data_IF_167410028371
#
_entry.id   IF_167410028371
#
_cell.length_a   1.000
_cell.length_b   1.000
_cell.length_c   1.000
_cell.angle_alpha   90.00
_cell.angle_beta   90.00
_cell.angle_gamma   90.00
#
_symmetry.space_group_name_H-M   'P 1'
#
loop_
_entity.id
_entity.type
_entity.pdbx_description
1 polymer ?
#
# COMPACT_ATOMS: atom_id res chain seq x y z
N UNK A 1 1.00 34.77 1.65
CA UNK A 1 0.04 33.49 2.60
C UNK A 1 0.57 32.66 3.50
N UNK A 2 1.48 31.43 3.26
CA UNK A 2 2.01 30.54 4.08
C UNK A 2 3.13 31.65 5.50
N UNK A 3 3.66 32.63 5.07
CA UNK A 3 3.98 33.69 6.05
C UNK A 3 3.40 34.45 6.95
N UNK A 4 1.99 34.91 6.50
CA UNK A 4 1.26 35.91 6.36
C UNK A 4 0.05 35.55 7.40
N UNK A 5 -0.19 34.61 7.44
CA UNK A 5 -1.66 33.40 7.97
C UNK A 5 -0.06 32.61 9.18
N UNK A 6 0.83 33.08 9.63
CA UNK A 6 1.62 31.96 10.44
C UNK A 6 1.39 30.36 10.12
N UNK A 7 1.13 29.71 9.36
CA UNK A 7 1.08 28.77 9.13
C UNK A 7 2.57 27.81 9.18
N UNK A 8 2.49 26.93 9.69
CA UNK A 8 3.63 25.81 9.51
C UNK A 8 3.60 24.57 8.98
N UNK A 9 2.57 24.43 8.51
CA UNK A 9 2.22 22.69 8.04
C UNK A 9 1.38 23.23 6.88
N UNK A 10 1.93 22.26 5.66
CA UNK A 10 1.28 22.02 4.46
C UNK A 10 0.87 21.13 4.37
N UNK A 11 -0.34 20.98 3.76
CA UNK A 11 -0.79 19.43 3.19
C UNK A 11 -1.36 19.72 1.68
N UNK A 12 -0.33 18.56 0.96
CA UNK A 12 -0.56 18.56 -0.25
C UNK A 12 -1.12 17.12 -0.70
N UNK A 13 -2.43 17.09 -1.12
CA UNK A 13 -3.02 16.40 -1.70
C UNK A 13 -2.94 15.60 -2.73
N UNK A 14 -1.80 15.93 -3.80
CA UNK A 14 -1.65 16.04 -5.20
C UNK A 14 0.03 15.48 -5.91
N UNK A 15 -0.27 14.42 -6.58
CA UNK A 15 1.23 14.92 -7.23
C UNK A 15 1.31 16.08 -8.47
N UNK A 16 2.54 16.66 -9.03
CA UNK A 16 3.19 17.50 -9.61
C UNK A 16 2.20 17.63 -10.94
N UNK A 17 1.94 16.27 -11.50
CA UNK A 17 1.88 15.37 -12.87
C UNK A 17 0.89 14.24 -12.50
N UNK A 18 -0.35 14.05 -13.23
CA UNK A 18 -1.29 12.99 -13.52
C UNK A 18 -1.98 12.43 -14.53
N UNK A 19 -1.45 11.53 -14.80
CA UNK A 19 -1.77 10.97 -16.40
C UNK A 19 -1.66 12.16 -17.46
N UNK A 20 -0.14 12.27 -17.65
CA UNK A 20 0.47 13.65 -18.13
C UNK A 20 -0.17 14.65 -18.46
N UNK A 21 -0.85 15.25 -17.47
CA UNK A 21 -1.15 16.14 -17.27
C UNK A 21 -0.91 16.95 -15.60
N UNK A 22 -0.29 18.38 -16.25
CA UNK A 22 0.05 19.01 -14.80
C UNK A 22 -1.39 19.84 -14.06
N UNK A 23 -1.00 19.51 -12.71
CA UNK A 23 -2.06 19.59 -11.63
C UNK A 23 -1.33 20.44 -10.62
N UNK A 24 0.00 20.73 -10.52
CA UNK A 24 0.37 21.32 -9.46
C UNK A 24 1.94 21.67 -9.70
N UNK A 25 2.82 23.12 -9.83
CA UNK A 25 3.51 23.27 -9.78
C UNK A 25 4.25 23.36 -8.79
N UNK A 26 6.19 22.98 -8.93
CA UNK A 26 6.82 22.47 -7.58
C UNK A 26 6.90 24.26 -7.16
N UNK A 27 6.45 24.24 -6.18
CA UNK A 27 6.82 25.91 -5.43
C UNK A 27 7.79 25.33 -4.61
N UNK A 28 8.53 24.80 -4.16
CA UNK A 28 9.42 24.23 -3.00
C UNK A 28 10.83 23.88 -3.94
N UNK A 29 12.59 24.48 -2.86
CA UNK A 29 13.43 24.50 -3.49
C UNK A 29 13.93 22.90 -2.62
N UNK A 30 14.73 22.13 -3.35
CA UNK A 30 15.59 20.76 -3.52
C UNK A 30 16.24 20.91 -2.39
N UNK A 31 16.62 19.75 -1.29
CA UNK A 31 17.04 19.43 -0.19
C UNK A 31 18.71 20.15 -0.26
N UNK A 32 18.84 21.24 1.10
CA UNK A 32 20.21 22.36 0.54
C UNK A 32 19.92 23.17 -0.41
N UNK A 33 18.86 23.48 -1.12
CA UNK A 33 18.96 24.33 -1.89
C UNK A 33 17.98 25.78 -1.40
N UNK A 34 18.35 26.59 -1.75
CA UNK A 34 17.84 28.20 -1.08
C UNK A 34 16.64 28.78 -2.83
N UNK A 35 15.46 28.92 -2.29
CA UNK A 35 15.11 29.65 -3.35
C UNK A 35 14.98 31.34 -2.39
N UNK A 36 14.64 32.62 -3.60
CA UNK A 36 14.66 33.80 -3.07
C UNK A 36 13.08 34.16 -3.47
N UNK A 37 12.15 34.07 -2.55
CA UNK A 37 10.31 34.31 -3.11
C UNK A 37 10.35 35.67 -3.60
N UNK A 38 11.13 36.90 -2.30
CA UNK A 38 11.05 37.76 -2.80
C UNK A 38 12.05 38.82 -2.04
N UNK A 39 12.47 40.40 -2.00
CA UNK A 39 13.26 41.26 -2.11
C UNK A 39 13.96 40.52 -0.01
N UNK A 40 12.51 40.15 0.62
CA UNK A 40 12.37 40.00 1.68
C UNK A 40 12.26 38.77 2.25
N UNK A 41 12.11 37.50 1.78
CA UNK A 41 11.67 36.08 2.26
C UNK A 41 12.31 35.22 0.89
N UNK A 42 12.52 33.89 1.91
CA UNK A 42 13.58 33.63 1.20
C UNK A 42 12.99 31.59 2.19
N UNK A 43 12.87 31.21 1.17
CA UNK A 43 12.92 29.37 1.48
C UNK A 43 13.58 28.56 1.01
N UNK A 44 14.55 27.59 2.22
CA UNK A 44 15.53 26.96 2.44
C UNK A 44 15.16 24.87 2.38
N UNK A 45 15.54 24.17 1.31
CA UNK A 45 14.82 22.90 1.64
C UNK A 45 16.38 22.21 2.85
N UNK A 46 15.50 21.68 3.93
CA UNK A 46 16.58 20.93 5.00
C UNK A 46 16.22 19.45 5.04
N UNK A 47 15.19 18.75 4.64
CA UNK A 47 15.09 17.18 4.81
C UNK A 47 13.92 16.78 4.10
N UNK A 48 13.73 15.88 3.53
CA UNK A 48 12.89 14.86 3.06
C UNK A 48 12.59 13.79 3.07
N UNK A 49 12.22 12.86 3.83
CA UNK A 49 11.81 11.77 4.25
C UNK A 49 10.21 11.31 3.48
N UNK A 50 10.02 9.89 3.62
CA UNK A 50 9.25 9.25 2.79
C UNK A 50 8.76 8.08 3.43
N UNK A 51 7.19 8.32 3.91
CA UNK A 51 7.32 7.44 4.71
C UNK A 51 5.33 6.79 4.55
N UNK A 52 4.70 5.85 4.07
CA UNK A 52 4.10 4.98 4.11
C UNK A 52 3.27 6.26 2.31
N UNK A 53 3.41 6.01 1.55
CA UNK A 53 3.22 7.27 0.45
C UNK A 53 2.86 8.65 1.00
N UNK A 54 3.81 9.10 1.77
CA UNK A 54 3.53 10.38 2.35
C UNK A 54 5.08 10.97 2.46
N UNK A 55 5.00 12.14 1.45
CA UNK A 55 6.69 12.29 1.44
C UNK A 55 6.84 13.93 2.24
N UNK A 56 7.42 13.83 3.28
CA UNK A 56 7.55 15.05 4.60
C UNK A 56 8.90 15.74 4.25
N UNK A 57 8.61 16.69 3.73
CA UNK A 57 8.85 17.84 3.93
C UNK A 57 9.45 18.50 5.04
N UNK A 58 10.94 19.38 5.19
CA UNK A 58 11.19 20.46 5.97
C UNK A 58 11.72 21.36 5.48
N UNK A 59 11.47 22.64 5.49
CA UNK A 59 11.86 23.62 5.22
C UNK A 59 11.94 24.96 6.24
N UNK A 60 12.98 26.05 5.53
CA UNK A 60 13.57 27.04 6.95
C UNK A 60 13.24 28.15 6.03
N UNK A 61 11.46 28.99 6.36
CA UNK A 61 11.46 30.26 5.84
C UNK A 61 11.83 31.06 6.89
N UNK A 62 12.06 32.18 5.49
CA UNK A 62 13.26 33.11 6.85
C UNK A 62 12.39 34.22 5.58
N UNK A 63 12.73 35.48 7.10
CA UNK A 63 12.42 36.97 6.33
C UNK A 63 14.06 37.99 7.03
N UNK A 64 13.85 38.88 7.23
CA UNK A 64 15.33 39.45 7.06
C UNK A 64 15.22 39.77 9.00
N UNK A 65 14.28 39.24 9.63
CA UNK A 65 14.26 39.32 10.82
C UNK A 65 14.30 38.49 11.82
N UNK A 66 12.98 37.02 11.12
CA UNK A 66 13.07 35.64 11.63
C UNK A 66 13.39 34.70 10.85
N UNK A 67 13.06 33.85 11.42
CA UNK A 67 12.80 32.35 10.78
C UNK A 67 11.53 31.53 11.72
N UNK A 68 11.43 30.50 10.53
CA UNK A 68 10.16 29.68 10.98
C UNK A 68 10.74 28.46 9.81
N UNK A 69 9.97 27.06 10.64
CA UNK A 69 10.04 25.75 9.94
C UNK A 69 8.71 25.35 9.40
N UNK A 70 8.56 25.20 8.47
CA UNK A 70 7.32 24.73 7.61
C UNK A 70 8.03 23.34 7.54
N UNK A 71 6.61 22.17 7.65
CA UNK A 71 6.40 20.99 7.51
C UNK A 71 5.34 20.86 6.46
N UNK A 72 5.73 20.44 4.98
CA UNK A 72 5.27 19.56 4.09
C UNK A 72 4.82 18.28 4.24
N UNK A 73 3.75 17.93 4.34
CA UNK A 73 3.39 16.64 4.39
C UNK A 73 2.37 16.17 2.55
N UNK A 74 2.84 15.63 1.25
CA UNK A 74 2.63 15.20 0.61
C UNK A 74 2.14 13.96 0.02
N UNK A 75 0.67 13.65 0.36
CA UNK A 75 0.43 12.45 0.03
C UNK A 75 -0.10 12.30 -1.55
N UNK A 76 0.64 11.09 -1.70
CA UNK A 76 1.14 10.52 -3.09
C UNK A 76 0.22 9.52 -3.71
N UNK A 77 -0.74 8.97 -2.80
CA UNK A 77 -1.53 7.75 -3.14
C UNK A 77 -2.58 7.91 -3.44
N UNK A 78 -3.09 9.20 -3.47
CA UNK A 78 -4.44 9.28 -4.33
C UNK A 78 -4.28 9.41 -5.42
N UNK A 79 -5.28 8.35 -5.96
CA UNK A 79 -5.51 8.39 -7.27
C UNK A 79 -6.73 9.33 -8.36
N UNK A 80 -5.75 9.83 -9.57
CA UNK A 80 -6.11 10.46 -10.57
C UNK A 80 -7.92 10.31 -10.37
N UNK A 81 -8.27 9.44 -10.73
CA UNK A 81 -9.97 8.75 -10.81
C UNK A 81 -9.95 8.14 -9.40
N UNK A 82 -10.75 8.73 -8.57
CA UNK A 82 -11.54 7.73 -7.50
C UNK A 82 -11.07 8.51 -6.28
N UNK A 83 -10.92 7.83 -5.11
CA UNK A 83 -10.41 7.92 -4.02
C UNK A 83 -9.63 6.86 -3.77
N UNK A 84 -8.85 7.26 -2.81
CA UNK A 84 -7.69 6.00 -1.99
C UNK A 84 -8.70 4.61 -1.53
N UNK A 85 -7.98 3.58 -2.01
CA UNK A 85 -8.46 1.75 -1.58
C UNK A 85 -8.45 1.77 -0.05
N UNK A 86 -7.58 1.67 0.48
CA UNK A 86 -7.72 2.00 1.94
C UNK A 86 -7.34 3.44 2.83
N UNK A 87 -8.14 3.13 3.73
CA UNK A 87 -7.90 4.41 4.86
C UNK A 87 -6.75 4.92 5.45
N UNK A 88 -5.98 3.68 5.86
CA UNK A 88 -4.68 3.72 7.02
C UNK A 88 -3.84 4.89 6.48
N UNK A 89 -3.19 5.03 5.39
CA UNK A 89 -2.27 6.23 4.72
C UNK A 89 -2.95 7.52 4.70
N UNK A 90 -4.20 7.53 4.78
CA UNK A 90 -4.58 9.05 5.00
C UNK A 90 -5.15 9.41 6.88
N UNK A 91 -5.72 8.40 7.26
CA UNK A 91 -5.40 8.25 9.06
C UNK A 91 -4.22 8.94 9.35
N UNK A 92 -3.01 8.08 8.76
CA UNK A 92 -1.85 8.43 9.30
C UNK A 92 -1.31 9.72 9.13
N UNK A 93 -1.56 10.42 7.62
CA UNK A 93 -1.52 12.05 7.29
C UNK A 93 -1.63 12.86 8.31
N UNK A 94 -3.05 12.60 8.88
CA UNK A 94 -4.02 13.13 9.59
C UNK A 94 -3.11 12.98 11.13
N UNK A 95 -3.15 11.83 11.67
CA UNK A 95 -2.20 12.01 12.82
C UNK A 95 -0.41 12.23 12.98
N UNK A 96 -0.30 12.16 11.26
CA UNK A 96 1.38 13.04 11.34
C UNK A 96 1.15 14.90 11.50
N UNK A 97 -0.16 15.14 10.91
CA UNK A 97 -0.73 16.50 10.82
C UNK A 97 -0.79 17.14 12.16
N UNK A 98 -1.60 15.86 13.13
CA UNK A 98 -1.68 16.28 14.46
C UNK A 98 -0.40 16.26 15.22
N UNK A 99 0.22 15.49 15.38
CA UNK A 99 1.32 15.40 15.87
C UNK A 99 2.17 16.81 15.68
N UNK A 100 2.37 17.36 14.66
CA UNK A 100 2.73 18.48 14.07
C UNK A 100 2.14 19.90 14.68
N UNK A 101 0.71 19.57 14.77
CA UNK A 101 0.00 21.10 15.34
C UNK A 101 0.59 21.37 16.92
N UNK A 102 1.57 22.77 16.59
CA UNK A 102 1.74 22.96 18.12
C UNK A 102 0.96 24.22 18.46
N UNK A 103 0.18 24.83 17.73
CA UNK A 103 -0.46 25.95 18.02
C UNK A 103 -1.58 26.11 16.87
N UNK A 104 -2.19 26.93 17.62
CA UNK A 104 -3.71 27.47 16.20
C UNK A 104 -3.36 27.90 14.87
N UNK A 105 -2.22 28.01 14.18
CA UNK A 105 -2.22 28.69 13.25
C UNK A 105 -2.69 27.56 12.14
N UNK A 106 -3.50 28.31 11.37
CA UNK A 106 -3.62 27.46 10.07
C UNK A 106 -3.48 26.65 9.53
N UNK A 107 -3.72 25.52 8.99
CA UNK A 107 -3.34 24.33 8.22
C UNK A 107 -3.67 24.94 6.98
N UNK A 108 -2.98 24.89 6.21
CA UNK A 108 -2.86 25.20 4.57
C UNK A 108 -2.96 23.57 3.96
N UNK A 109 -4.11 23.40 3.64
CA UNK A 109 -4.64 22.05 2.46
C UNK A 109 -4.90 22.60 1.38
N UNK A 110 -3.90 21.76 0.46
CA UNK A 110 -4.32 22.34 -1.24
C UNK A 110 -4.45 20.55 -1.99
N UNK A 111 -4.29 21.14 -3.29
CA UNK A 111 -4.65 19.92 -4.19
C UNK A 111 -4.37 20.34 -5.77
N UNK A 112 -5.19 19.78 -6.84
CA UNK A 112 -5.28 21.22 -7.97
C UNK A 112 -6.30 22.29 -7.84
N UNK A 113 -7.43 21.96 -7.75
CA UNK A 113 -8.09 23.14 -7.67
C UNK A 113 -8.73 23.17 -6.58
N UNK A 114 -8.09 22.67 -5.37
CA UNK A 114 -8.60 23.04 -4.05
C UNK A 114 -10.02 22.80 -3.05
N UNK A 115 -10.08 21.87 -4.03
CA UNK A 115 -11.90 21.71 -3.54
C UNK A 115 -12.21 20.19 -3.32
N UNK A 116 -12.01 19.40 -4.08
CA UNK A 116 -12.10 18.11 -4.00
C UNK A 116 -11.29 17.20 -3.25
N UNK A 117 -10.20 16.88 -3.17
CA UNK A 117 -9.51 16.22 -2.26
C UNK A 117 -9.02 16.77 -0.93
N UNK A 118 -8.89 18.28 -1.08
CA UNK A 118 -9.17 19.31 -0.03
C UNK A 118 -9.84 19.18 0.83
N UNK A 119 -11.24 19.59 0.11
CA UNK A 119 -12.13 19.09 0.74
C UNK A 119 -12.52 17.91 1.52
N UNK A 120 -12.27 17.23 1.01
CA UNK A 120 -12.56 15.42 1.31
C UNK A 120 -11.85 15.28 2.69
N UNK A 121 -10.44 15.93 3.11
CA UNK A 121 -9.55 15.80 3.65
C UNK A 121 -10.08 16.91 4.84
N UNK A 122 -10.30 17.96 4.67
CA UNK A 122 -11.01 18.45 5.43
C UNK A 122 -11.84 18.44 6.02
N UNK A 123 -13.03 17.87 5.74
CA UNK A 123 -14.21 17.55 5.77
C UNK A 123 -14.09 15.91 6.93
N UNK A 124 -12.76 15.14 6.84
CA UNK A 124 -12.47 13.71 7.62
C UNK A 124 -12.17 14.74 8.70
N UNK A 125 -11.25 15.40 8.74
CA UNK A 125 -10.70 16.13 10.04
C UNK A 125 -11.40 16.70 11.09
N UNK A 126 -12.30 17.20 10.28
CA UNK A 126 -13.38 18.13 11.14
C UNK A 126 -14.39 17.43 12.04
N UNK A 127 -14.84 16.53 10.94
CA UNK A 127 -15.96 15.55 11.52
C UNK A 127 -15.11 14.36 12.77
N UNK A 128 -13.72 14.37 12.24
CA UNK A 128 -13.16 13.59 13.41
C UNK A 128 -12.73 14.42 14.92
N UNK A 129 -12.68 15.51 14.78
CA UNK A 129 -12.85 16.29 15.55
C UNK A 129 -14.16 16.49 16.48
N UNK A 130 -15.09 16.31 15.26
CA UNK A 130 -16.72 16.96 16.05
C UNK A 130 -17.33 15.55 16.59
N UNK A 131 -16.59 14.35 16.57
CA UNK A 131 -16.38 12.77 16.64
C UNK A 131 -16.05 12.98 18.26
N UNK A 132 -15.00 13.28 18.47
CA UNK A 132 -14.34 13.31 19.49
C UNK A 132 -14.81 14.20 20.46
N UNK A 133 -14.97 15.58 19.96
CA UNK A 133 -15.34 16.34 20.92
C UNK A 133 -17.28 15.84 21.57
N UNK A 134 -17.90 15.33 20.91
CA UNK A 134 -19.89 15.21 20.79
C UNK A 134 -20.00 14.02 20.84
N UNK A 135 -19.29 12.91 19.92
CA UNK A 135 -20.00 11.80 19.94
C UNK A 135 -20.65 11.55 19.28
N UNK A 136 -21.14 12.94 18.11
CA UNK A 136 -22.16 13.10 17.25
C UNK A 136 -21.46 13.15 16.19
N UNK A 137 -22.12 13.14 14.43
CA UNK A 137 -21.20 13.56 13.53
C UNK A 137 -22.53 14.09 12.61
N UNK A 138 -22.47 15.35 11.83
CA UNK A 138 -23.53 15.25 10.70
C UNK A 138 -22.24 15.66 9.31
N UNK A 139 -22.17 14.72 8.80
CA UNK A 139 -21.73 15.31 7.26
C UNK A 139 -22.30 15.39 6.28
N UNK A 140 -23.63 15.97 6.03
CA UNK A 140 -24.34 16.74 4.99
C UNK A 140 -24.28 18.03 5.52
N UNK A 141 -24.21 18.05 6.85
CA UNK A 141 -24.60 19.63 7.30
C UNK A 141 -22.81 20.57 7.65
N UNK A 142 -22.25 19.38 7.33
CA UNK A 142 -20.39 20.33 7.64
C UNK A 142 -20.19 20.37 5.93
N UNK A 143 -20.20 19.63 4.80
CA UNK A 143 -20.19 19.81 3.74
C UNK A 143 -21.16 20.94 3.42
N UNK A 144 -22.45 21.22 3.41
CA UNK A 144 -22.95 22.72 3.48
C UNK A 144 -21.92 23.56 4.09
N UNK A 145 -22.19 23.43 5.08
CA UNK A 145 -20.98 24.74 5.70
C UNK A 145 -19.66 25.12 5.08
N UNK A 146 -18.92 24.21 4.58
CA UNK A 146 -17.57 23.96 3.62
C UNK A 146 -17.79 24.85 2.57
N UNK A 147 -19.15 24.22 1.91
CA UNK A 147 -19.52 24.73 0.73
C UNK A 147 -19.74 26.40 0.77
N UNK A 148 -20.16 26.87 1.85
CA UNK A 148 -20.76 28.05 2.04
C UNK A 148 -19.35 28.76 1.95
N UNK A 149 -18.34 28.42 2.40
CA UNK A 149 -17.14 29.23 2.24
C UNK A 149 -15.80 28.99 1.60
N UNK A 150 -16.02 27.92 0.54
CA UNK A 150 -15.43 27.59 -0.83
C UNK A 150 -16.37 27.02 -1.36
N UNK A 151 -16.69 27.21 -2.74
CA UNK A 151 -17.23 26.32 -4.02
C UNK A 151 -17.09 24.85 -3.80
N UNK A 152 -18.21 24.19 -4.44
CA UNK A 152 -18.09 23.03 -4.57
C UNK A 152 -16.47 22.02 -3.85
N UNK A 153 -16.69 22.35 -2.50
CA UNK A 153 -15.90 21.36 -1.31
C UNK A 153 -16.48 20.06 -1.44
N UNK A 154 -15.95 19.38 -1.66
CA UNK A 154 -16.02 17.77 -2.29
C UNK A 154 -16.56 17.76 -3.64
N UNK A 155 -16.08 17.13 -4.12
CA UNK A 155 -16.68 17.59 -5.80
C UNK A 155 -17.61 16.26 -6.55
N UNK A 156 -17.19 15.37 -6.03
CA UNK A 156 -17.76 14.05 -6.46
C UNK A 156 -18.43 13.17 -5.11
N UNK A 157 -19.22 12.03 -5.71
CA UNK A 157 -19.99 11.09 -5.27
C UNK A 157 -18.95 10.19 -4.23
N UNK A 158 -17.94 10.05 -5.37
CA UNK A 158 -17.15 8.78 -4.16
C UNK A 158 -15.88 9.59 -3.48
N UNK A 159 -15.50 10.86 -3.17
CA UNK A 159 -15.24 11.60 -1.81
C UNK A 159 -16.01 11.81 -1.01
N UNK A 160 -17.56 12.00 -1.51
CA UNK A 160 -18.31 12.21 -0.13
C UNK A 160 -18.92 10.74 0.45
N UNK A 161 -18.67 10.05 -0.31
CA UNK A 161 -18.88 8.20 0.39
C UNK A 161 -17.43 7.97 0.96
N UNK A 162 -16.20 8.42 0.76
CA UNK A 162 -15.03 8.57 1.18
C UNK A 162 -15.24 8.72 2.40
N UNK A 163 -15.16 10.23 2.98
CA UNK A 163 -15.73 10.85 4.12
C UNK A 163 -16.64 9.67 5.01
N UNK A 164 -17.10 9.21 4.80
CA UNK A 164 -18.44 7.88 5.56
C UNK A 164 -17.61 6.99 5.99
N UNK A 165 -16.91 6.17 5.51
CA UNK A 165 -15.70 5.31 5.17
C UNK A 165 -14.80 5.34 6.37
N UNK A 166 -14.24 6.58 6.43
CA UNK A 166 -12.94 7.10 6.94
C UNK A 166 -13.79 7.23 8.55
N UNK A 167 -15.00 7.62 9.18
CA UNK A 167 -15.16 8.12 10.11
C UNK A 167 -16.04 6.79 10.55
N UNK A 168 -16.80 5.76 9.84
CA UNK A 168 -16.91 4.21 10.12
C UNK A 168 -15.86 3.33 10.52
N UNK A 169 -14.72 3.52 9.65
CA UNK A 169 -13.57 3.04 10.62
C UNK A 169 -12.87 3.39 11.80
N UNK A 170 -12.76 4.61 11.82
CA UNK A 170 -12.38 5.28 12.98
C UNK A 170 -13.24 4.89 13.93
N UNK A 171 -14.63 4.62 14.13
CA UNK A 171 -15.58 4.42 14.96
C UNK A 171 -15.11 3.06 15.41
N UNK A 172 -15.41 2.06 14.33
CA UNK A 172 -15.68 0.54 14.64
C UNK A 172 -14.46 -0.02 14.61
N UNK A 173 -12.91 0.55 14.05
CA UNK A 173 -12.01 -0.34 14.05
C UNK A 173 -11.07 0.26 15.53
N UNK A 174 -10.79 -0.33 16.41
CA UNK A 174 -10.18 0.29 17.37
C UNK A 174 -8.46 0.45 17.38
N UNK A 175 -8.10 0.84 18.00
CA UNK A 175 -6.64 1.52 17.83
C UNK A 175 -6.21 -0.11 18.12
N UNK A 176 -5.12 -0.21 16.85
CA UNK A 176 -4.45 -1.62 16.59
C UNK A 176 -2.92 -1.63 16.57
N UNK A 177 -2.83 -0.16 16.08
CA UNK A 177 -1.00 0.21 16.16
C UNK A 177 -0.44 0.34 17.58
N UNK A 178 0.33 -1.08 17.86
CA UNK A 178 1.15 -1.08 18.93
C UNK A 178 2.81 -0.35 18.59
N UNK A 179 3.18 -0.32 19.67
CA UNK A 179 4.60 -0.38 20.23
C UNK A 179 5.06 -1.48 19.93
N UNK A 180 6.82 -1.85 19.39
CA UNK A 180 6.92 -3.00 19.75
C UNK A 180 7.14 -3.74 21.40
N UNK A 181 7.47 -2.85 22.03
CA UNK A 181 7.80 -2.95 23.70
C UNK A 181 6.20 -3.42 24.27
N UNK A 182 5.22 -2.61 23.74
CA UNK A 182 4.03 -2.97 24.36
C UNK A 182 3.82 -4.77 23.76
N UNK A 183 3.70 -4.93 22.71
CA UNK A 183 3.71 -6.44 22.07
C UNK A 183 4.59 -7.66 22.35
N UNK A 184 5.74 -6.98 23.23
CA UNK A 184 6.69 -7.65 23.82
C UNK A 184 5.69 -7.82 25.33
N UNK A 185 5.83 -7.45 25.94
CA UNK A 185 5.00 -7.20 27.35
C UNK A 185 4.10 -8.30 27.41
N UNK A 186 3.13 -8.50 26.04
CA UNK A 186 1.67 -9.05 26.30
C UNK A 186 2.06 -10.84 26.79
N UNK A 187 1.00 -11.23 27.45
CA UNK A 187 1.55 -12.34 27.97
C UNK A 187 0.45 -12.97 26.98
N UNK A 188 0.85 -14.53 26.78
CA UNK A 188 0.27 -15.42 25.88
C UNK A 188 -0.98 -15.54 25.51
N UNK A 189 -1.89 -15.08 26.67
CA UNK A 189 -3.39 -15.08 27.01
C UNK A 189 -3.35 -14.35 26.84
N UNK A 190 -3.12 -12.92 26.88
CA UNK A 190 -3.62 -11.85 26.10
C UNK A 190 -3.37 -11.67 24.67
N UNK A 191 -2.55 -11.80 24.22
CA UNK A 191 -2.18 -11.89 22.91
C UNK A 191 -3.25 -12.70 22.12
N UNK A 192 -3.35 -14.32 22.66
CA UNK A 192 -4.61 -14.93 22.27
C UNK A 192 -5.84 -14.42 21.72
N UNK A 193 -6.55 -13.95 23.19
CA UNK A 193 -7.59 -12.77 23.20
C UNK A 193 -7.50 -11.79 22.12
N UNK A 194 -6.76 -10.99 22.25
CA UNK A 194 -5.77 -9.95 21.20
C UNK A 194 -6.68 -10.27 19.77
N UNK A 195 -5.66 -11.27 19.26
CA UNK A 195 -6.08 -11.77 17.85
C UNK A 195 -7.23 -12.62 17.77
N UNK A 196 -8.20 -13.27 18.67
CA UNK A 196 -9.16 -13.77 18.62
C UNK A 196 -10.29 -12.66 18.18
N UNK A 197 -10.28 -11.74 19.07
CA UNK A 197 -11.04 -10.64 19.11
C UNK A 197 -11.13 -9.68 17.60
N UNK A 198 -9.25 -9.33 17.27
CA UNK A 198 -9.03 -8.68 16.04
C UNK A 198 -9.93 -9.41 14.59
N UNK A 199 -9.15 -10.82 14.66
CA UNK A 199 -9.82 -11.69 13.52
C UNK A 199 -11.15 -11.94 13.56
N UNK A 200 -12.13 -11.97 14.23
CA UNK A 200 -13.27 -11.70 14.37
C UNK A 200 -13.96 -10.60 13.66
N UNK A 201 -13.33 -9.27 14.40
CA UNK A 201 -13.68 -7.95 13.82
C UNK A 201 -13.43 -7.79 12.39
N UNK A 202 -12.48 -8.43 11.82
CA UNK A 202 -11.98 -8.43 10.59
C UNK A 202 -12.72 -8.77 9.52
N UNK A 203 -13.43 -10.31 10.29
CA UNK A 203 -14.80 -10.96 8.87
C UNK A 203 -15.86 -10.09 9.32
N UNK A 204 -16.28 -10.10 10.27
CA UNK A 204 -17.57 -9.01 10.75
C UNK A 204 -17.44 -7.57 10.19
N UNK A 205 -16.56 -6.80 9.26
CA UNK A 205 -16.04 -5.52 9.04
C UNK A 205 -16.94 -5.64 7.29
N UNK A 206 -18.20 -4.82 7.12
CA UNK A 206 -18.41 -4.62 6.32
C UNK A 206 -18.20 -2.92 5.96
N UNK A 207 -17.42 -2.20 4.79
CA UNK A 207 -18.02 -1.08 4.24
C UNK A 207 -18.65 -1.07 3.03
N UNK A 208 -19.72 -0.92 2.88
CA UNK A 208 -20.50 -0.50 1.18
C UNK A 208 -20.94 -2.25 0.79
N UNK A 209 -20.96 -3.05 1.66
CA UNK A 209 -21.54 -4.26 1.24
C UNK A 209 -22.69 -4.39 0.94
N UNK A 210 -23.49 -3.53 1.46
CA UNK A 210 -25.20 -3.80 1.38
C UNK A 210 -25.68 -3.19 0.16
N UNK A 211 -24.65 -2.52 -0.60
CA UNK A 211 -24.94 -1.70 -2.12
C UNK A 211 -23.94 -2.31 -2.92
N UNK A 212 -23.87 -3.34 -3.06
CA UNK A 212 -23.02 -4.35 -4.04
C UNK A 212 -23.90 -5.55 -4.16
N UNK A 213 -25.12 -5.22 -4.49
CA UNK A 213 -26.03 -6.49 -5.50
C UNK A 213 -24.92 -6.93 -6.57
N UNK A 214 -24.80 -8.04 -6.11
CA UNK A 214 -23.94 -9.14 -7.45
C UNK A 214 -22.64 -9.46 -7.09
N UNK A 215 -22.18 -9.94 -5.97
CA UNK A 215 -20.60 -10.32 -6.34
C UNK A 215 -20.50 -11.16 -8.06
N UNK A 216 -19.57 -10.80 -8.60
CA UNK A 216 -18.89 -11.55 -9.47
C UNK A 216 -18.48 -12.65 -9.25
N UNK A 217 -18.11 -14.13 -9.88
CA UNK A 217 -17.91 -14.88 -9.35
C UNK A 217 -15.94 -14.80 -8.80
N UNK A 218 -15.78 -14.18 -9.51
CA UNK A 218 -14.09 -13.33 -9.17
C UNK A 218 -13.79 -13.23 -8.19
N UNK A 219 -12.66 -13.24 -7.61
CA UNK A 219 -12.44 -12.95 -6.28
C UNK A 219 -11.94 -11.20 -6.17
N UNK A 220 -12.48 -10.87 -7.13
CA UNK A 220 -11.06 -9.57 -7.15
C UNK A 220 -12.54 -7.99 -7.31
N UNK A 221 -11.80 -6.81 -7.09
CA UNK A 221 -12.87 -5.75 -6.90
C UNK A 221 -12.55 -5.16 -8.50
N UNK A 222 -13.08 -4.55 -9.26
CA UNK A 222 -13.10 -3.95 -10.46
C UNK A 222 -11.75 -2.71 -10.65
N UNK A 223 -11.86 -2.24 -9.40
CA UNK A 223 -11.10 -0.91 -9.48
C UNK A 223 -9.50 -1.32 -9.12
N UNK A 224 -8.99 -2.56 -8.67
CA UNK A 224 -8.13 -2.77 -8.14
C UNK A 224 -7.55 -4.48 -9.34
N UNK A 225 -8.79 -4.47 -10.07
CA UNK A 225 -8.22 -5.77 -10.98
C UNK A 225 -7.15 -5.50 -12.21
N UNK A 226 -6.49 -6.76 -12.36
CA UNK A 226 -5.25 -6.73 -13.41
C UNK A 226 -5.97 -7.61 -14.63
N UNK A 227 -6.21 -6.51 -15.60
CA UNK A 227 -6.39 -7.02 -17.21
C UNK A 227 -5.30 -6.73 -18.10
N UNK A 228 -5.55 -8.49 -19.26
CA UNK A 228 -4.78 -7.93 -20.52
C UNK A 228 -6.08 -8.11 -21.40
N UNK A 229 -5.43 -7.44 -22.83
CA UNK A 229 -5.52 -7.11 -23.91
C UNK A 229 -6.12 -8.84 -24.71
N UNK A 230 -7.25 -9.22 -25.21
CA UNK A 230 -7.79 -10.51 -26.02
C UNK A 230 -7.70 -10.34 -27.41
N UNK A 231 -6.67 -10.46 -27.93
CA UNK A 231 -6.82 -10.13 -29.19
C UNK A 231 -8.54 -10.64 -30.27
N UNK A 232 -8.86 -11.51 -29.75
CA UNK A 232 -9.79 -12.48 -30.96
C UNK A 232 -10.93 -11.84 -29.92
N UNK A 233 -11.41 -11.23 -28.60
CA UNK A 233 -12.61 -10.32 -28.12
C UNK A 233 -12.85 -9.04 -28.41
N UNK A 234 -11.14 -8.29 -28.72
CA UNK A 234 -11.10 -6.85 -28.89
C UNK A 234 -11.25 -6.56 -27.75
N UNK A 235 -11.38 -6.96 -26.56
CA UNK A 235 -11.66 -6.66 -25.32
C UNK A 235 -10.99 -6.99 -24.06
N UNK A 236 -10.50 -6.02 -23.21
CA UNK A 236 -10.00 -6.41 -22.11
C UNK A 236 -10.31 -7.79 -21.47
N UNK A 237 -9.78 -8.29 -20.96
CA UNK A 237 -10.00 -9.59 -20.35
C UNK A 237 -9.53 -9.46 -18.64
N UNK A 238 -10.53 -9.85 -17.64
CA UNK A 238 -10.01 -9.65 -16.73
C UNK A 238 -9.21 -11.17 -15.92
N UNK A 239 -8.20 -11.01 -15.02
CA UNK A 239 -7.89 -12.46 -14.61
C UNK A 239 -8.07 -12.16 -12.49
N UNK A 240 -8.12 -13.05 -12.46
CA UNK A 240 -8.08 -13.58 -11.06
C UNK A 240 -6.73 -12.73 -10.22
N UNK A 241 -6.37 -11.66 -10.19
CA UNK A 241 -5.03 -10.47 -10.14
C UNK A 241 -5.21 -9.30 -9.71
N UNK A 242 -4.64 -9.11 -8.56
CA UNK A 242 -4.82 -7.45 -7.65
C UNK A 242 -3.37 -6.70 -7.75
N UNK A 243 -3.73 -5.70 -8.38
CA UNK A 243 -2.44 -4.75 -7.76
C UNK A 243 -3.13 -4.08 -6.09
N UNK A 244 -1.54 -4.38 -5.51
CA UNK A 244 -1.41 -4.34 -4.16
C UNK A 244 -0.60 -3.37 -4.10
N UNK A 245 -1.41 -2.21 -3.31
CA UNK A 245 -0.96 -0.73 -2.83
C UNK A 245 0.22 -0.64 -0.92
N UNK A 246 0.83 -0.95 -1.69
CA UNK A 246 2.57 -1.21 0.04
C UNK A 246 2.31 0.45 0.72
N UNK A 247 2.55 -0.09 2.01
CA UNK A 247 2.87 0.82 3.04
C UNK A 247 4.77 1.63 2.72
N UNK A 248 4.79 2.30 2.00
CA UNK A 248 5.22 3.03 1.12
C UNK A 248 6.90 2.39 0.91
N UNK A 249 6.87 1.24 0.18
CA UNK A 249 7.84 0.87 -0.65
C UNK A 249 8.09 1.32 -2.22
N UNK A 250 9.11 1.11 -2.75
CA UNK A 250 9.19 1.31 -4.16
C UNK A 250 8.31 0.54 -4.95
N UNK A 251 8.39 -0.79 -4.43
CA UNK A 251 7.91 -2.25 -5.33
C UNK A 251 6.06 -1.88 -5.11
N UNK A 252 5.20 -2.77 -6.03
CA UNK A 252 4.42 -2.83 -6.53
C UNK A 252 3.77 -4.12 -6.97
N UNK A 253 2.99 -4.30 -5.71
CA UNK A 253 2.87 -5.88 -5.82
C UNK A 253 1.33 -6.02 -6.51
N UNK A 254 1.33 -7.60 -7.19
CA UNK A 254 0.66 -7.83 -7.79
C UNK A 254 0.12 -9.23 -7.18
N UNK A 255 -1.16 -9.09 -6.98
CA UNK A 255 -1.79 -10.64 -5.84
C UNK A 255 -2.65 -11.29 -6.53
N UNK A 256 -2.17 -12.63 -7.01
CA UNK A 256 -2.75 -13.49 -8.48
C UNK A 256 -2.85 -15.16 -8.18
N UNK A 257 -3.90 -15.55 -8.71
CA UNK A 257 -4.08 -16.66 -8.52
C UNK A 257 -3.26 -17.49 -9.45
N UNK A 258 -2.81 -18.36 -8.93
CA UNK A 258 -1.77 -19.39 -9.96
C UNK A 258 -2.63 -20.16 -11.34
N UNK A 259 -2.53 -19.92 -12.60
CA UNK A 259 -2.83 -20.25 -13.84
C UNK A 259 -3.25 -22.19 -13.85
N UNK A 260 -4.40 -22.04 -14.18
CA UNK A 260 -5.19 -23.45 -14.48
C UNK A 260 -4.35 -24.32 -15.44
N UNK A 261 -4.27 -25.88 -15.84
CA UNK A 261 -3.08 -26.01 -16.74
C UNK A 261 -3.88 -26.07 -18.01
N UNK A 262 -3.66 -25.35 -19.03
CA UNK A 262 -4.06 -25.50 -20.11
C UNK A 262 -4.64 -23.46 -20.18
N UNK A 263 -5.09 -23.37 -19.07
CA UNK A 263 -4.85 -21.16 -18.46
C UNK A 263 -3.69 -20.35 -18.59
N UNK A 264 -2.65 -21.18 -19.49
CA UNK A 264 -1.21 -20.20 -18.65
C UNK A 264 -1.48 -19.11 -19.79
N UNK A 265 -1.71 -18.91 -20.91
CA UNK A 265 -1.52 -17.67 -21.97
C UNK A 265 -2.02 -16.35 -21.39
N UNK A 266 -3.05 -16.30 -20.21
CA UNK A 266 -3.50 -14.94 -19.82
C UNK A 266 -2.52 -14.60 -18.86
N UNK A 267 -1.70 -15.61 -17.96
CA UNK A 267 -1.05 -15.27 -17.42
C UNK A 267 0.30 -14.84 -17.66
N UNK A 268 0.54 -15.73 -18.92
CA UNK A 268 2.18 -15.00 -18.77
C UNK A 268 1.78 -13.38 -19.63
N UNK A 269 0.48 -13.45 -20.83
CA UNK A 269 0.59 -12.44 -21.12
C UNK A 269 0.52 -11.09 -20.02
N UNK A 270 0.21 -10.88 -18.87
CA UNK A 270 0.01 -10.44 -17.97
C UNK A 270 1.52 -10.34 -17.45
N UNK A 271 2.00 -11.56 -17.41
CA UNK A 271 4.21 -10.77 -16.52
C UNK A 271 3.97 -10.09 -17.96
N UNK A 272 3.90 -10.53 -19.16
CA UNK A 272 4.90 -9.72 -20.68
C UNK A 272 4.81 -8.17 -20.11
N UNK A 273 3.14 -8.30 -20.58
CA UNK A 273 2.62 -6.46 -20.51
C UNK A 273 3.00 -5.85 -18.96
N UNK A 274 3.19 -6.54 -18.07
CA UNK A 274 3.60 -5.91 -17.11
C UNK A 274 4.80 -5.85 -16.65
N UNK A 275 5.83 -4.60 -16.48
CA UNK A 275 7.17 -4.72 -15.84
C UNK A 275 7.46 -5.73 -14.73
N UNK A 276 7.12 -6.72 -14.48
CA UNK A 276 7.68 -7.45 -13.36
C UNK A 276 9.32 -7.74 -13.21
N UNK A 277 9.91 -7.81 -12.33
CA UNK A 277 11.34 -8.16 -12.20
C UNK A 277 11.23 -9.68 -11.56
N UNK A 278 10.29 -9.91 -10.60
CA UNK A 278 10.34 -10.68 -9.82
C UNK A 278 8.76 -11.72 -9.58
N UNK A 279 8.33 -12.94 -9.35
CA UNK A 279 7.14 -13.35 -9.42
C UNK A 279 7.71 -14.49 -7.72
N UNK A 280 6.71 -14.59 -7.11
CA UNK A 280 6.80 -15.67 -6.16
C UNK A 280 5.71 -16.33 -6.03
N UNK A 281 6.24 -17.73 -6.44
CA UNK A 281 5.10 -18.67 -6.23
C UNK A 281 4.80 -19.44 -4.65
N UNK A 282 3.63 -19.53 -4.04
CA UNK A 282 3.63 -20.15 -2.50
C UNK A 282 3.54 -21.68 -2.22
N UNK A 283 3.24 -21.80 -3.60
CA UNK A 283 2.45 -23.23 -3.83
C UNK A 283 3.02 -24.37 -4.80
N UNK A 284 4.02 -23.87 -5.67
CA UNK A 284 4.51 -24.63 -6.81
C UNK A 284 3.09 -24.67 -7.72
N UNK A 285 2.41 -23.89 -8.17
CA UNK A 285 1.07 -23.91 -9.18
C UNK A 285 1.83 -23.44 -10.24
N UNK A 286 2.80 -22.89 -10.54
CA UNK A 286 3.52 -22.21 -11.67
C UNK A 286 4.14 -23.44 -12.44
N UNK A 287 3.47 -24.37 -13.37
CA UNK A 287 4.41 -25.14 -14.15
C UNK A 287 5.47 -25.01 -15.28
N UNK A 288 6.65 -24.94 -15.23
CA UNK A 288 7.26 -24.64 -16.46
C UNK A 288 8.43 -25.48 -16.84
N UNK A 289 8.10 -26.72 -17.79
CA UNK A 289 9.31 -27.12 -18.41
C UNK A 289 10.73 -26.82 -18.46
N UNK A 290 11.94 -27.19 -17.57
CA UNK A 290 12.92 -27.19 -17.49
C UNK A 290 13.43 -27.53 -18.75
N UNK A 291 14.80 -26.46 -19.58
CA UNK A 291 15.10 -26.86 -20.92
C UNK A 291 13.76 -26.61 -22.42
N UNK A 292 12.66 -26.24 -22.04
CA UNK A 292 11.84 -26.22 -22.85
C UNK A 292 10.77 -25.01 -23.09
N UNK A 293 11.08 -24.77 -24.53
CA UNK A 293 10.46 -23.39 -24.70
C UNK A 293 8.63 -24.07 -24.82
N UNK A 294 7.82 -23.65 -23.72
CA UNK A 294 6.22 -23.57 -23.96
C UNK A 294 6.10 -22.58 -24.20
N UNK A 295 5.16 -22.90 -25.73
CA UNK A 295 4.15 -21.94 -26.25
C UNK A 295 2.74 -21.87 -25.79
N UNK A 296 2.56 -20.00 -24.94
CA UNK A 296 1.37 -19.79 -24.42
C UNK A 296 0.68 -19.12 -25.15
N UNK A 297 -0.11 -19.53 -26.07
CA UNK A 297 -0.44 -18.47 -27.65
C UNK A 297 0.58 -17.84 -28.36
N UNK A 298 0.35 -16.70 -28.11
CA UNK A 298 1.48 -15.53 -28.67
C UNK A 298 2.98 -15.38 -27.89
N UNK A 299 2.85 -15.91 -26.77
CA UNK A 299 3.63 -15.51 -25.62
C UNK A 299 4.77 -16.91 -25.65
N UNK A 300 5.79 -17.09 -25.37
CA UNK A 300 6.61 -17.96 -25.52
C UNK A 300 7.84 -17.82 -24.07
N UNK A 301 7.74 -19.12 -23.38
CA UNK A 301 7.94 -18.96 -22.05
C UNK A 301 9.28 -19.97 -22.04
N UNK A 302 10.66 -19.90 -21.78
CA UNK A 302 11.47 -20.63 -21.09
C UNK A 302 12.12 -20.50 -19.81
N UNK A 303 12.30 -21.53 -18.93
CA UNK A 303 13.20 -20.85 -17.53
C UNK A 303 14.75 -21.50 -18.18
N UNK A 304 15.76 -21.15 -17.60
CA UNK A 304 16.89 -21.11 -17.61
C UNK A 304 18.07 -20.62 -16.13
N UNK A 305 19.04 -20.85 -16.37
CA UNK A 305 19.64 -20.58 -14.54
C UNK A 305 19.13 -21.44 -13.28
N UNK A 306 18.37 -22.34 -13.45
CA UNK A 306 17.55 -23.15 -12.75
C UNK A 306 18.56 -23.52 -11.20
N UNK A 307 18.46 -22.92 -10.30
CA UNK A 307 19.09 -23.07 -8.92
C UNK A 307 18.38 -23.66 -7.74
N UNK A 308 18.53 -24.87 -6.81
CA UNK A 308 18.05 -25.33 -5.74
C UNK A 308 18.48 -24.78 -4.31
N UNK A 309 17.72 -24.15 -4.11
CA UNK A 309 18.32 -23.24 -2.31
C UNK A 309 17.35 -24.14 -1.46
N UNK A 310 18.12 -24.22 0.11
CA UNK A 310 17.10 -24.56 0.74
C UNK A 310 16.18 -24.39 1.44
N UNK A 311 15.35 -22.98 1.00
CA UNK A 311 14.14 -23.09 1.32
C UNK A 311 13.30 -22.05 0.40
N UNK A 312 14.04 -21.95 -0.92
CA UNK A 312 13.16 -22.07 -2.41
C UNK A 312 13.76 -22.20 -3.34
N UNK A 313 13.27 -22.87 -4.59
CA UNK A 313 13.81 -22.76 -5.89
C UNK A 313 13.87 -21.40 -6.91
N UNK A 314 14.91 -21.20 -7.54
CA UNK A 314 14.87 -19.83 -8.30
C UNK A 314 15.12 -19.96 -9.74
N UNK A 315 15.00 -19.94 -10.91
CA UNK A 315 15.43 -19.64 -11.97
C UNK A 315 14.72 -18.35 -12.76
N UNK A 316 15.72 -18.11 -13.69
CA UNK A 316 15.43 -17.07 -15.04
C UNK A 316 14.14 -17.30 -15.64
N UNK A 317 13.12 -16.99 -15.82
CA UNK A 317 12.02 -17.00 -17.37
C UNK A 317 12.31 -15.96 -17.97
N UNK A 318 12.83 -15.92 -19.28
CA UNK A 318 12.53 -15.99 -20.60
C UNK A 318 11.12 -15.88 -21.00
N UNK A 319 10.74 -14.45 -21.71
CA UNK A 319 9.23 -14.21 -22.47
C UNK A 319 10.08 -13.78 -23.71
N UNK A 320 9.51 -14.07 -24.27
CA UNK A 320 9.26 -13.63 -25.79
C UNK A 320 8.09 -13.04 -26.39
N UNK A 321 8.36 -12.28 -27.04
CA UNK A 321 6.71 -12.09 -27.82
C UNK A 321 6.87 -12.72 -29.53
N UNK A 322 6.15 -13.69 -29.95
CA UNK A 322 6.04 -14.01 -31.34
C UNK A 322 5.85 -12.81 -32.47
N UNK A 323 5.10 -11.92 -31.66
CA UNK A 323 4.71 -10.82 -32.90
C UNK A 323 5.23 -9.11 -32.24
N UNK A 324 6.34 -9.21 -31.17
CA UNK A 324 7.25 -7.95 -31.19
C UNK A 324 5.85 -7.02 -30.62
N UNK A 325 4.90 -7.85 -29.79
CA UNK A 325 4.29 -7.03 -29.41
C UNK A 325 4.41 -5.95 -27.74
N UNK A 326 5.51 -6.81 -27.09
CA UNK A 326 6.14 -5.93 -26.09
C UNK A 326 7.97 -6.59 -26.05
N UNK A 327 8.41 -6.08 -25.48
CA UNK A 327 9.93 -6.28 -25.03
C UNK A 327 10.57 -7.58 -24.59
N UNK A 328 10.89 -8.42 -25.36
CA UNK A 328 11.73 -9.70 -24.49
C UNK A 328 12.21 -9.22 -23.13
N UNK A 329 11.89 -10.62 -22.07
CA UNK A 329 11.79 -9.72 -20.95
C UNK A 329 12.73 -10.94 -19.84
N UNK A 330 13.09 -11.03 -18.78
CA UNK A 330 13.57 -11.78 -18.20
C UNK A 330 12.93 -11.30 -16.58
N UNK A 331 12.44 -12.41 -16.03
CA UNK A 331 12.00 -12.39 -14.46
C UNK A 331 12.33 -13.51 -13.80
N UNK A 332 12.84 -12.89 -12.92
CA UNK A 332 12.93 -14.31 -11.94
C UNK A 332 11.42 -15.12 -11.33
N UNK A 333 11.61 -16.02 -11.32
CA UNK A 333 10.94 -17.03 -10.50
C UNK A 333 11.09 -17.71 -9.49
N UNK A 334 10.66 -17.72 -8.60
CA UNK A 334 11.19 -17.93 -7.13
C UNK A 334 10.24 -18.70 -6.61
N UNK A 335 9.91 -19.92 -6.01
CA UNK A 335 9.22 -21.08 -5.83
C UNK A 335 9.86 -21.29 -4.36
N UNK A 336 8.75 -21.20 -3.61
CA UNK A 336 8.53 -21.20 -1.52
C UNK A 336 8.69 -22.80 -1.38
N UNK A 337 9.62 -23.45 -0.92
CA UNK A 337 9.80 -24.50 -0.21
C UNK A 337 8.80 -24.65 1.16
N UNK A 338 7.95 -26.02 1.20
CA UNK A 338 7.62 -25.97 2.59
C UNK A 338 5.97 -25.47 2.90
N UNK A 339 5.17 -25.04 2.13
CA UNK A 339 4.06 -24.50 1.92
C UNK A 339 3.05 -25.09 1.43
N UNK A 340 2.78 -26.11 0.60
CA UNK A 340 2.02 -27.06 0.05
C UNK A 340 0.88 -27.22 0.79
N UNK A 341 0.56 -27.25 2.12
CA UNK A 341 -0.18 -27.62 3.07
C UNK A 341 -0.49 -25.55 3.60
N UNK A 342 -2.07 -25.69 3.15
CA UNK A 342 -2.33 -23.82 3.98
C UNK A 342 -2.29 -23.98 5.90
N UNK A 343 -2.42 -24.79 5.88
CA UNK A 343 -2.28 -25.11 7.64
C UNK A 343 -1.59 -25.63 8.09
N UNK A 344 0.33 -25.59 7.17
CA UNK A 344 0.83 -25.60 8.05
C UNK A 344 2.18 -24.95 7.22
N UNK A 345 2.38 -23.09 7.46
CA UNK A 345 3.28 -22.39 6.88
C UNK A 345 4.13 -22.89 7.13
N UNK A 346 5.52 -22.42 6.62
CA UNK A 346 6.92 -21.99 6.75
C UNK A 346 7.77 -21.87 8.33
N UNK A 347 8.20 -22.29 8.94
CA UNK A 347 8.55 -22.00 9.59
C UNK A 347 9.15 -20.66 10.07
N UNK A 348 8.79 -19.65 11.13
CA UNK A 348 8.62 -18.28 11.05
C UNK A 348 10.07 -17.87 10.90
N UNK A 349 11.42 -18.39 11.59
CA UNK A 349 12.83 -18.17 10.27
C UNK A 349 13.31 -18.11 9.40
N UNK A 350 12.33 -19.18 8.67
CA UNK A 350 12.38 -19.67 7.56
C UNK A 350 11.78 -18.62 6.40
N UNK A 351 10.25 -17.92 6.60
CA UNK A 351 10.10 -17.06 6.28
C UNK A 351 10.43 -15.61 6.27
N UNK A 352 11.25 -15.14 7.74
CA UNK A 352 11.85 -14.43 7.60
C UNK A 352 12.88 -13.92 6.35
N UNK A 353 13.84 -15.35 6.60
CA UNK A 353 15.14 -15.26 5.21
C UNK A 353 14.50 -15.18 3.96
N UNK A 354 12.99 -15.85 3.59
CA UNK A 354 12.35 -15.26 2.60
C UNK A 354 12.35 -14.09 2.03
N UNK A 355 12.07 -13.27 2.96
CA UNK A 355 11.70 -12.11 3.23
C UNK A 355 13.02 -11.15 3.10
N UNK A 356 13.73 -11.37 3.87
CA UNK A 356 14.82 -10.67 3.33
C UNK A 356 15.67 -10.46 2.39
N UNK A 357 15.14 -11.89 1.59
CA UNK A 357 16.14 -12.36 0.39
C UNK A 357 15.49 -11.22 -0.78
N UNK A 358 14.60 -11.19 -0.45
CA UNK A 358 13.72 -10.32 -1.53
C UNK A 358 14.28 -9.60 -2.31
N UNK A 359 14.95 -8.38 -1.67
CA UNK A 359 16.28 -7.15 -2.80
C UNK A 359 17.14 -7.67 -3.45
N UNK A 360 17.50 -8.68 -3.17
CA UNK A 360 18.83 -9.07 -4.34
C UNK A 360 17.96 -10.32 -5.06
N UNK A 361 16.87 -10.73 -4.83
CA UNK A 361 16.38 -11.85 -6.49
C UNK A 361 15.93 -10.85 -7.31
N UNK A 362 15.85 -9.67 -7.42
CA UNK A 362 15.57 -8.90 -8.65
C UNK A 362 16.22 -8.69 -9.58
N UNK A 363 15.71 -8.98 -10.96
CA UNK A 363 16.67 -9.20 -11.94
C UNK A 363 17.70 -7.91 -12.72
N UNK A 364 16.68 -6.51 -12.86
CA UNK A 364 17.34 -5.20 -12.94
C UNK A 364 16.78 -3.91 -11.92
N UNK A 365 17.62 -2.97 -12.11
CA UNK A 365 17.18 -1.89 -11.88
C UNK A 365 16.53 -0.93 -12.07
N UNK A 366 15.17 -0.62 -11.54
CA UNK A 366 13.98 -0.35 -12.18
C UNK A 366 13.01 -0.21 -11.22
N UNK A 367 11.67 0.15 -11.42
CA UNK A 367 10.52 0.17 -10.62
C UNK A 367 10.21 -1.44 -10.58
N UNK A 368 10.00 -2.06 -8.88
CA UNK A 368 10.41 -3.56 -9.13
C UNK A 368 8.65 -3.80 -8.58
N UNK A 369 8.10 -4.06 -9.68
CA UNK A 369 6.78 -5.07 -9.90
C UNK A 369 7.03 -6.36 -9.43
N UNK A 370 6.13 -6.87 -8.21
CA UNK A 370 6.33 -8.22 -7.67
C UNK A 370 5.51 -8.45 -7.92
N UNK A 371 5.20 -10.18 -8.38
CA UNK A 371 3.76 -10.99 -8.93
C UNK A 371 4.12 -11.78 -7.49
N UNK A 372 2.98 -12.16 -6.81
CA UNK A 372 2.96 -12.91 -5.77
C UNK A 372 1.81 -13.72 -5.40
N UNK A 373 2.10 -15.19 -5.93
CA UNK A 373 0.74 -16.31 -6.34
C UNK A 373 0.88 -17.21 -5.75
N UNK A 374 -0.67 -18.25 -5.28
CA UNK A 374 -0.67 -18.71 -4.65
C UNK A 374 -2.53 -19.65 -5.24
N UNK A 375 -2.74 -20.83 -5.11
CA UNK A 375 -3.86 -21.53 -5.70
C UNK A 375 -4.89 -20.52 -5.51
N UNK A 376 -5.30 -19.99 -4.88
CA UNK A 376 -6.29 -18.68 -4.84
C UNK A 376 -5.99 -16.87 -5.17
N UNK A 377 -4.61 -17.00 -4.65
CA UNK A 377 -3.93 -15.64 -5.07
C UNK A 377 -4.58 -14.73 -3.73
N UNK A 378 -5.05 -15.57 -2.30
CA UNK A 378 -5.47 -14.77 -1.51
C UNK A 378 -5.13 -15.36 0.34
N UNK A 379 -4.97 -16.40 0.31
CA UNK A 379 -4.60 -17.47 1.09
C UNK A 379 -3.12 -17.12 1.60
N UNK A 380 -2.33 -17.93 1.01
CA UNK A 380 -0.76 -17.93 0.87
C UNK A 380 -0.37 -16.22 0.39
N UNK A 381 -0.77 -16.13 -0.33
CA UNK A 381 -0.49 -14.59 -0.81
C UNK A 381 -0.70 -13.11 0.02
N UNK A 382 -1.94 -13.00 0.35
CA UNK A 382 -2.09 -12.47 1.52
C UNK A 382 -1.26 -12.16 2.39
N UNK A 383 -1.17 -13.69 3.41
CA UNK A 383 -0.07 -13.44 4.50
C UNK A 383 1.55 -12.88 4.42
N UNK A 384 1.89 -13.94 2.81
CA UNK A 384 3.17 -13.48 2.67
C UNK A 384 3.33 -11.91 2.29
N UNK A 385 2.34 -11.26 1.75
CA UNK A 385 2.43 -9.56 1.33
C UNK A 385 1.68 -8.98 2.39
N UNK A 386 1.51 -9.55 3.39
CA UNK A 386 1.17 -9.05 5.03
C UNK A 386 2.67 -8.95 5.94
N UNK A 387 3.53 -10.09 5.73
CA UNK A 387 4.05 -10.27 6.37
C UNK A 387 5.45 -9.27 6.05
N UNK A 388 5.46 -9.38 4.60
CA UNK A 388 6.42 -7.43 3.78
C UNK A 388 6.26 -6.68 4.46
N UNK A 389 4.62 -6.27 4.49
CA UNK A 389 4.48 -5.01 4.94
C UNK A 389 4.88 -4.60 6.38
N UNK A 390 4.76 -5.54 7.18
CA UNK A 390 4.63 -5.94 8.55
C UNK A 390 5.88 -5.88 9.13
N UNK A 391 6.64 -6.10 8.12
CA UNK A 391 8.18 -6.56 8.71
C UNK A 391 8.71 -5.40 8.08
N UNK A 392 8.25 -5.11 7.14
CA UNK A 392 8.90 -3.25 6.44
C UNK A 392 8.32 -1.81 7.69
N UNK A 393 6.99 -2.10 7.76
CA UNK A 393 6.98 -0.62 8.48
C UNK A 393 7.60 -1.18 10.16
N UNK A 394 7.56 -2.47 10.56
CA UNK A 394 8.65 -2.68 12.08
C UNK A 394 10.01 -2.41 11.84
N UNK A 395 10.90 -2.22 10.77
CA UNK A 395 12.35 -1.61 10.55
C UNK A 395 12.24 -0.30 10.48
N UNK A 396 11.14 0.59 9.95
CA UNK A 396 10.95 1.38 9.50
C UNK A 396 10.57 2.51 10.93
N UNK A 397 9.82 1.77 11.10
CA UNK A 397 8.80 2.73 12.45
C UNK A 397 8.84 2.03 14.27
N UNK A 398 9.22 0.86 14.19
CA UNK A 398 9.03 -0.07 15.53
C UNK A 398 8.05 0.28 16.30
N UNK A 399 7.07 -0.09 15.11
CA UNK A 399 5.56 -0.64 15.30
C UNK A 399 4.93 -1.24 14.61
N UNK A 400 3.76 -2.28 15.06
CA UNK A 400 3.22 -3.13 14.51
C UNK A 400 1.74 -3.04 14.53
N UNK A 401 1.14 -3.09 13.15
CA UNK A 401 -0.19 -2.94 12.89
C UNK A 401 -0.83 -4.30 12.07
N UNK A 402 -0.81 -5.71 12.56
CA UNK A 402 -1.06 -6.84 12.01
C UNK A 402 -2.65 -6.23 11.10
N UNK A 403 -3.90 -5.91 12.29
CA UNK A 403 -4.97 -5.71 11.49
C UNK A 403 -5.19 -4.48 10.62
N UNK A 404 -4.45 -3.44 10.60
CA UNK A 404 -4.45 -2.68 9.69
C UNK A 404 -4.14 -3.09 8.22
N UNK A 405 -3.27 -3.87 8.52
CA UNK A 405 -2.25 -4.25 7.25
C UNK A 405 -3.21 -5.39 6.37
N UNK A 406 -3.76 -6.84 7.33
CA UNK A 406 -4.73 -7.49 6.79
C UNK A 406 -5.89 -6.66 5.84
N UNK A 407 -6.59 -5.65 6.59
CA UNK A 407 -7.72 -5.10 6.70
C UNK A 407 -7.45 -4.58 4.85
N UNK A 408 -6.50 -3.74 5.18
CA UNK A 408 -5.87 -2.95 3.80
C UNK A 408 -5.97 -3.78 2.63
N UNK A 409 -5.48 -5.12 2.91
CA UNK A 409 -5.25 -6.20 1.59
C UNK A 409 -6.54 -6.11 1.22
N UNK A 410 -7.56 -6.56 2.37
CA UNK A 410 -8.64 -6.76 2.62
C UNK A 410 -9.45 -5.59 1.17
N UNK A 411 -9.54 -4.49 1.44
CA UNK A 411 -9.61 -3.53 1.09
C UNK A 411 -9.44 -3.87 -0.49
N UNK A 412 -8.46 -4.21 -0.46
CA UNK A 412 -7.64 -4.29 -2.41
C UNK A 412 -8.31 -5.35 -2.99
N UNK A 413 -7.91 -6.83 -2.13
CA UNK A 413 -8.12 -7.92 -2.58
C UNK A 413 -9.31 -8.79 -1.73
N UNK A 414 -10.28 -9.26 -2.06
CA UNK A 414 -11.43 -10.16 -0.84
C UNK A 414 -10.46 -11.70 -0.49
N UNK A 415 -10.77 -11.91 0.59
CA UNK A 415 -10.06 -13.35 1.31
C UNK A 415 -8.50 -13.11 1.89
N UNK A 416 -7.72 -12.19 1.99
CA UNK A 416 -6.88 -11.48 2.15
C UNK A 416 -6.69 -12.35 2.84
N UNK A 417 -5.77 -13.03 4.08
CA UNK A 417 -5.39 -13.81 5.12
C UNK A 417 -6.68 -14.27 5.86
N UNK A 418 -7.04 -14.85 5.39
CA UNK A 418 -8.75 -15.60 4.86
C UNK A 418 -8.34 -16.93 6.00
N UNK A 419 -7.66 -17.28 6.53
CA UNK A 419 -7.13 -18.06 7.67
C UNK A 419 -6.87 -17.75 9.15
N UNK A 420 -7.61 -17.71 10.24
CA UNK A 420 -7.50 -17.46 11.42
C UNK A 420 -5.88 -17.61 12.16
N UNK A 421 -5.41 -19.15 11.60
CA UNK A 421 -4.08 -19.54 12.26
C UNK A 421 -3.03 -18.97 11.28
N UNK A 422 -3.45 -18.58 10.05
CA UNK A 422 -2.66 -17.75 9.30
C UNK A 422 -2.01 -16.48 9.97
N UNK A 423 -3.56 -15.45 10.49
CA UNK A 423 -3.56 -14.36 11.11
C UNK A 423 -2.88 -14.50 12.29
N UNK A 424 -2.72 -15.16 13.16
CA UNK A 424 -2.30 -15.53 14.50
C UNK A 424 -0.10 -16.19 13.84
N UNK A 425 0.12 -16.57 12.98
CA UNK A 425 1.37 -16.67 12.26
C UNK A 425 1.76 -15.52 11.98
N UNK A 426 0.77 -14.64 11.12
CA UNK A 426 1.35 -13.27 11.30
C UNK A 426 2.25 -12.79 12.74
N UNK A 427 1.64 -12.85 13.34
CA UNK A 427 2.07 -11.95 14.65
C UNK A 427 3.09 -13.14 15.32
N UNK A 428 3.12 -14.56 15.24
CA UNK A 428 4.41 -15.50 15.84
C UNK A 428 5.73 -14.77 15.10
N UNK A 429 5.79 -14.57 13.76
CA UNK A 429 6.06 -14.22 12.79
C UNK A 429 7.24 -13.08 13.02
N UNK A 430 6.16 -12.07 13.70
CA UNK A 430 6.41 -10.64 14.46
C UNK A 430 7.59 -11.12 15.59
N UNK A 431 6.69 -11.72 16.44
CA UNK A 431 7.65 -12.30 17.51
C UNK A 431 8.71 -12.54 17.29
N UNK A 432 9.16 -13.92 16.79
CA UNK A 432 10.22 -14.24 16.45
C UNK A 432 11.24 -13.15 15.50
N UNK A 433 10.84 -12.46 15.10
CA UNK A 433 12.07 -11.26 14.28
C UNK A 433 12.42 -10.31 15.27
N UNK A 434 11.69 -10.18 16.07
CA UNK A 434 11.84 -9.41 17.43
C UNK A 434 13.14 -9.96 18.24
N UNK A 435 12.79 -11.01 18.47
CA UNK A 435 13.68 -11.94 18.94
C UNK A 435 14.57 -12.20 18.69
N UNK A 436 15.06 -12.40 17.55
CA UNK A 436 16.67 -12.68 16.71
C UNK A 436 17.31 -11.35 17.04
N UNK A 437 16.39 -10.35 16.42
CA UNK A 437 16.68 -8.78 16.57
C UNK A 437 17.48 -8.40 18.12
N UNK A 438 16.90 -8.84 19.27
CA UNK A 438 17.64 -8.50 20.02
C UNK A 438 18.91 -9.24 20.65
N UNK A 439 18.79 -10.53 19.99
CA UNK A 439 19.88 -11.53 20.05
C UNK A 439 21.43 -10.72 19.04
N UNK A 440 20.84 -10.16 18.24
CA UNK A 440 21.74 -9.60 17.31
C UNK A 440 22.56 -8.36 17.90
N UNK A 441 21.42 -7.48 18.84
CA UNK A 441 21.98 -5.98 19.39
C UNK A 441 22.56 -6.33 20.53
N UNK A 442 22.64 -7.58 21.36
CA UNK A 442 23.46 -7.69 22.37
C UNK A 442 24.96 -7.98 22.10
N UNK A 443 24.94 -8.73 21.25
CA UNK A 443 26.52 -8.87 20.32
C UNK A 443 27.58 -7.92 19.43
N UNK A 444 27.42 -6.70 19.86
CA UNK A 444 28.13 -4.92 19.23
C UNK A 444 27.74 -4.59 20.50
#
# INVERSE_FOLDING_TARGET
MVWQENSNIIVMLTGLRENGKSKCEQYWPEVGSQTKLSSNLQVQGQQETTVGGIVQRKFMLSNTKEQRTITQLQFTTWPDHGIPVTTSNMIHLRNMVDGLQSTNAPIIVHCSAGVGRTGTYIAMDTLFYELDDKGTVDVPQTVLRMRENRTDMIQNHKQYTYVYKLLMERESLTETDKDVTELQSMTSTEMKKMQNQEYKTLNEWRFGEQWLENRPQLSIYKNTAVGVWDDKTQAIQQLDATHIQEHGSSEFFIAAKNPAPGEEENFWKMVATRSLSLIIDLDHGIRIPHNAVTQCGNVSVSLNDVKDMKLYSEATVFITSANNFFVDQRVKLVQVKGWDDVQRPPDEIDIVKIIETLPRLHVAQGPQCVLVSCSNGSTRTGTFIALVNILERLKAQKRVDVFRTVKDLRDMRPNMVDNKELYKYCYSVVMQYLSDFETYSNYK
#
